data_IF_348185077416
#
_entry.id   IF_348185077416
#
_cell.length_a   1.000
_cell.length_b   1.000
_cell.length_c   1.000
_cell.angle_alpha   90.00
_cell.angle_beta   90.00
_cell.angle_gamma   90.00
#
_symmetry.space_group_name_H-M   'P 1'
#
loop_
_entity.id
_entity.type
_entity.pdbx_description
1 polymer ?
#
# COMPACT_ATOMS: atom_id res chain seq x y z
N UNK A 1 -24.88 -25.80 25.18
CA UNK A 1 -23.40 -26.25 26.49
C UNK A 1 -23.47 -27.45 26.53
N UNK A 2 -24.52 -27.81 27.84
CA UNK A 2 -24.75 -29.00 28.09
C UNK A 2 -25.28 -30.20 27.08
N UNK A 3 -25.81 -30.00 26.20
CA UNK A 3 -26.31 -31.08 25.09
C UNK A 3 -25.28 -31.07 23.89
N UNK A 4 -24.08 -30.60 24.43
CA UNK A 4 -23.17 -30.61 22.95
C UNK A 4 -23.61 -29.84 21.77
N UNK A 5 -24.59 -29.36 21.35
CA UNK A 5 -25.31 -28.86 20.09
C UNK A 5 -24.04 -27.41 19.90
N UNK A 6 -23.42 -27.44 18.87
CA UNK A 6 -22.05 -26.30 18.44
C UNK A 6 -22.84 -25.52 17.47
N UNK A 7 -23.99 -25.94 16.32
CA UNK A 7 -24.39 -25.34 15.67
C UNK A 7 -25.55 -24.68 15.84
N UNK A 8 -26.44 -25.17 17.41
CA UNK A 8 -27.41 -24.79 17.43
C UNK A 8 -26.57 -23.37 18.04
N UNK A 9 -25.93 -23.28 19.11
CA UNK A 9 -25.17 -22.16 19.94
C UNK A 9 -24.36 -21.29 18.98
N UNK A 10 -23.73 -21.45 17.96
CA UNK A 10 -23.46 -20.27 16.77
C UNK A 10 -24.47 -19.94 16.18
N UNK A 11 -25.32 -20.41 15.75
CA UNK A 11 -26.55 -19.68 15.37
C UNK A 11 -26.99 -18.81 16.44
N UNK A 12 -27.13 -19.31 17.29
CA UNK A 12 -27.74 -18.58 18.61
C UNK A 12 -27.12 -16.97 18.83
N UNK A 13 -25.73 -17.00 18.88
CA UNK A 13 -24.89 -16.45 18.84
C UNK A 13 -24.52 -15.11 17.57
N UNK A 14 -24.70 -15.80 16.70
CA UNK A 14 -25.07 -15.17 15.29
C UNK A 14 -26.38 -14.07 15.40
N UNK A 15 -27.35 -14.76 16.52
CA UNK A 15 -28.41 -13.98 16.27
C UNK A 15 -29.55 -13.10 17.30
N UNK A 16 -28.21 -13.32 18.21
CA UNK A 16 -28.63 -12.67 19.73
C UNK A 16 -27.21 -11.86 20.31
N UNK A 17 -27.06 -11.13 20.04
CA UNK A 17 -25.66 -10.23 20.68
C UNK A 17 -25.47 -10.20 22.12
N UNK A 18 -26.71 -9.95 22.49
CA UNK A 18 -27.30 -9.01 24.67
C UNK A 18 -26.92 -10.35 25.54
N UNK A 19 -25.43 -10.96 25.53
CA UNK A 19 -25.27 -11.31 26.62
C UNK A 19 -23.55 -11.17 26.93
N UNK A 20 -22.82 -11.78 28.08
CA UNK A 20 -21.72 -11.60 28.43
C UNK A 20 -20.72 -12.56 27.58
N UNK A 21 -20.02 -11.83 26.28
CA UNK A 21 -19.34 -12.13 25.62
C UNK A 21 -17.81 -12.87 26.32
N UNK A 22 -17.56 -12.16 27.45
CA UNK A 22 -16.35 -12.24 28.23
C UNK A 22 -16.89 -13.57 28.69
N UNK A 23 -17.72 -13.45 29.63
CA UNK A 23 -18.22 -15.01 30.73
C UNK A 23 -18.46 -15.85 29.87
N UNK A 24 -18.82 -15.83 29.05
CA UNK A 24 -19.23 -17.05 27.85
C UNK A 24 -18.24 -17.91 27.24
N UNK A 25 -16.64 -16.91 26.48
CA UNK A 25 -15.63 -17.17 25.99
C UNK A 25 -15.08 -17.94 26.96
N UNK A 26 -14.61 -17.41 28.35
CA UNK A 26 -14.24 -18.13 29.25
C UNK A 26 -14.50 -19.86 29.71
N UNK A 27 -16.24 -20.06 29.80
CA UNK A 27 -16.80 -21.16 30.49
C UNK A 27 -16.25 -22.06 28.82
N UNK A 28 -16.60 -21.73 27.51
CA UNK A 28 -16.43 -22.56 26.63
C UNK A 28 -14.64 -23.09 26.59
N UNK A 29 -13.19 -21.97 26.54
CA UNK A 29 -12.08 -22.53 26.79
C UNK A 29 -12.04 -23.99 27.59
N UNK A 30 -12.91 -23.59 28.40
CA UNK A 30 -12.72 -25.40 29.33
C UNK A 30 -13.03 -26.43 29.07
N UNK A 31 -14.14 -26.20 27.81
CA UNK A 31 -14.44 -27.79 27.38
C UNK A 31 -14.04 -28.79 26.30
N UNK A 32 -14.12 -29.80 26.42
CA UNK A 32 -13.02 -30.73 26.02
C UNK A 32 -13.55 -30.48 24.58
N UNK A 33 -14.21 -30.35 24.03
CA UNK A 33 -14.79 -30.21 22.41
C UNK A 33 -13.81 -29.38 21.62
N UNK A 34 -13.20 -28.98 20.61
CA UNK A 34 -12.57 -27.72 19.64
C UNK A 34 -13.60 -27.24 19.14
N UNK A 35 -14.83 -27.26 18.95
CA UNK A 35 -15.61 -27.00 18.07
C UNK A 35 -16.39 -25.92 19.14
N UNK A 36 -16.17 -25.93 20.70
CA UNK A 36 -17.02 -24.76 21.71
C UNK A 36 -15.48 -23.90 21.69
N UNK A 37 -14.21 -24.41 21.43
CA UNK A 37 -13.48 -23.99 21.75
C UNK A 37 -13.12 -22.89 20.72
N UNK A 38 -13.04 -23.29 19.29
CA UNK A 38 -13.38 -22.50 18.24
C UNK A 38 -13.95 -21.38 18.20
N UNK A 39 -15.71 -21.74 18.50
CA UNK A 39 -17.19 -20.39 19.43
C UNK A 39 -15.88 -19.45 20.07
N UNK A 40 -15.58 -19.91 21.11
CA UNK A 40 -14.79 -19.09 22.36
C UNK A 40 -13.70 -18.10 21.19
N UNK A 41 -12.89 -18.48 20.75
CA UNK A 41 -12.33 -17.71 19.94
C UNK A 41 -12.79 -16.88 18.96
N UNK A 42 -13.85 -16.85 18.16
CA UNK A 42 -15.00 -16.24 17.42
C UNK A 42 -15.56 -15.15 18.41
N UNK A 43 -15.75 -14.89 19.60
CA UNK A 43 -16.63 -14.84 20.79
C UNK A 43 -15.40 -13.64 21.08
N UNK A 44 -14.28 -13.77 21.56
CA UNK A 44 -13.13 -13.21 21.80
C UNK A 44 -12.65 -12.29 19.92
N UNK A 45 -12.54 -12.32 19.26
CA UNK A 45 -12.60 -11.34 18.38
C UNK A 45 -14.00 -10.64 18.16
N UNK A 46 -14.88 -10.94 18.34
CA UNK A 46 -16.23 -9.90 18.49
C UNK A 46 -16.12 -9.14 19.45
N UNK A 47 -15.41 -9.27 20.33
CA UNK A 47 -15.11 -8.58 22.00
C UNK A 47 -13.78 -7.40 21.81
N UNK A 48 -12.97 -7.63 20.06
CA UNK A 48 -11.76 -7.00 19.63
C UNK A 48 -10.42 -7.69 20.96
N UNK A 49 -10.85 -8.59 21.30
CA UNK A 49 -9.61 -9.28 21.90
C UNK A 49 -8.44 -10.35 21.79
N UNK A 50 -8.12 -9.51 20.18
CA UNK A 50 -7.20 -10.65 19.17
C UNK A 50 -6.07 -11.02 20.15
N UNK A 51 -5.56 -10.99 21.06
CA UNK A 51 -4.44 -11.65 21.74
C UNK A 51 -5.03 -13.09 22.53
N UNK A 52 -5.70 -12.30 23.19
CA UNK A 52 -6.54 -14.13 23.75
C UNK A 52 -7.38 -14.88 22.63
N UNK A 53 -7.77 -14.55 21.89
CA UNK A 53 -8.43 -15.15 20.44
C UNK A 53 -7.05 -16.42 19.80
N UNK A 54 -5.74 -15.29 19.63
CA UNK A 54 -4.67 -15.75 18.71
C UNK A 54 -3.91 -16.80 19.65
N UNK A 55 -4.32 -16.58 21.19
CA UNK A 55 -3.15 -17.76 22.08
C UNK A 55 -4.20 -19.09 22.31
N UNK A 56 -5.39 -18.54 22.33
CA UNK A 56 -6.57 -20.21 22.11
C UNK A 56 -6.58 -20.76 20.64
N UNK A 57 -6.39 -19.80 19.71
CA UNK A 57 -6.24 -21.05 18.70
C UNK A 57 -4.70 -21.53 18.30
N UNK A 58 -3.60 -21.20 19.08
CA UNK A 58 -2.34 -21.68 19.26
C UNK A 58 -2.28 -22.28 20.30
N UNK A 59 -3.36 -22.77 21.54
CA UNK A 59 -3.49 -24.39 22.13
C UNK A 59 -4.44 -25.06 21.16
N UNK A 60 -4.87 -24.47 20.54
CA UNK A 60 -5.82 -25.77 19.36
C UNK A 60 -5.44 -26.13 18.78
N UNK A 61 -4.43 -25.19 17.88
CA UNK A 61 -3.59 -25.84 16.48
C UNK A 61 -4.28 -25.53 15.13
N UNK A 62 -5.35 -24.20 15.34
CA UNK A 62 -6.34 -23.87 14.53
C UNK A 62 -5.62 -22.91 13.67
N UNK A 63 -4.93 -23.43 12.93
CA UNK A 63 -3.87 -22.56 11.89
C UNK A 63 -4.71 -21.62 11.03
N UNK A 64 -6.20 -21.90 10.22
CA UNK A 64 -6.85 -21.10 9.71
C UNK A 64 -7.61 -19.76 10.14
N UNK A 65 -7.84 -19.78 11.06
CA UNK A 65 -8.41 -18.94 11.72
C UNK A 65 -7.93 -18.30 12.41
N UNK A 66 -6.49 -18.65 13.04
CA UNK A 66 -5.46 -17.78 13.50
C UNK A 66 -4.86 -16.79 12.63
N UNK A 67 -4.93 -17.34 11.66
CA UNK A 67 -4.22 -16.41 10.25
C UNK A 67 -5.53 -15.60 10.03
N UNK A 68 -7.03 -15.79 9.84
CA UNK A 68 -8.15 -14.86 9.57
C UNK A 68 -8.41 -13.76 10.80
N UNK A 69 -8.16 -14.25 11.97
CA UNK A 69 -7.72 -13.25 13.49
C UNK A 69 -6.87 -12.23 13.54
N UNK A 70 -5.70 -13.13 13.36
CA UNK A 70 -3.91 -12.09 12.63
C UNK A 70 -4.79 -10.76 11.51
N UNK A 71 -5.03 -11.44 10.44
CA UNK A 71 -5.37 -10.47 9.32
C UNK A 71 -6.24 -9.71 9.89
N UNK A 72 -7.41 -9.40 10.71
CA UNK A 72 -8.58 -8.98 10.68
C UNK A 72 -8.12 -8.05 12.06
N UNK A 73 -6.97 -8.27 12.58
CA UNK A 73 -6.43 -7.51 13.89
C UNK A 73 -5.90 -6.38 13.41
N UNK A 74 -5.42 -6.25 12.34
CA UNK A 74 -4.93 -5.23 11.86
C UNK A 74 -3.20 -4.73 12.85
N UNK A 75 -3.20 -5.97 13.56
CA UNK A 75 -2.02 -5.15 14.50
C UNK A 75 -0.78 -6.08 13.99
N UNK A 76 0.05 -5.34 13.51
CA UNK A 76 1.61 -6.05 12.88
C UNK A 76 2.68 -6.62 14.48
N UNK A 77 2.54 -6.80 15.10
CA UNK A 77 3.10 -7.21 16.45
C UNK A 77 2.60 -8.49 16.82
N UNK A 78 1.28 -9.00 16.57
CA UNK A 78 0.84 -9.70 16.21
C UNK A 78 0.59 -10.75 15.43
N UNK A 79 1.08 -10.45 13.89
CA UNK A 79 1.09 -11.65 12.93
C UNK A 79 2.77 -11.65 13.23
N UNK A 80 3.30 -10.98 13.71
CA UNK A 80 4.64 -11.39 13.99
C UNK A 80 4.91 -12.40 14.37
N UNK A 81 4.17 -11.80 15.92
CA UNK A 81 4.10 -13.11 17.27
C UNK A 81 3.71 -14.79 16.72
N UNK A 82 2.62 -14.22 15.73
CA UNK A 82 2.10 -16.10 15.28
C UNK A 82 2.55 -16.16 14.11
N UNK A 83 3.46 -15.32 13.24
CA UNK A 83 4.31 -15.88 12.20
C UNK A 83 5.74 -16.53 12.49
N UNK A 84 6.36 -16.25 13.92
CA UNK A 84 7.56 -16.96 14.64
C UNK A 84 6.89 -18.57 15.07
N UNK A 85 5.79 -18.39 15.62
CA UNK A 85 5.19 -19.39 16.37
C UNK A 85 4.92 -20.63 15.16
N UNK A 86 4.42 -20.02 13.92
CA UNK A 86 4.25 -20.96 12.82
C UNK A 86 5.95 -21.99 12.43
N UNK A 87 6.67 -20.46 12.25
CA UNK A 87 7.99 -21.37 12.24
C UNK A 87 8.60 -22.10 13.34
N UNK A 88 8.35 -22.34 14.52
CA UNK A 88 8.82 -23.27 15.43
C UNK A 88 7.97 -24.46 15.06
N UNK A 89 7.05 -24.55 14.64
CA UNK A 89 5.93 -25.69 14.18
C UNK A 89 6.53 -26.28 13.25
N UNK A 90 7.48 -26.23 11.87
CA UNK A 90 8.20 -26.36 11.18
C UNK A 90 6.68 -26.04 10.14
N UNK A 91 5.56 -26.24 10.34
CA UNK A 91 4.86 -25.87 8.96
C UNK A 91 4.64 -24.53 7.82
N UNK A 92 5.81 -25.32 7.04
CA UNK A 92 5.90 -24.57 6.01
C UNK A 92 4.89 -23.64 5.59
N UNK A 93 3.71 -24.37 5.02
CA UNK A 93 2.93 -24.36 4.34
C UNK A 93 1.74 -23.40 4.99
N UNK A 94 1.56 -23.31 6.25
CA UNK A 94 0.76 -22.04 6.76
C UNK A 94 1.44 -20.91 6.90
N UNK A 95 2.71 -20.85 6.87
CA UNK A 95 3.75 -20.17 6.98
C UNK A 95 2.98 -19.09 4.96
N UNK A 96 3.34 -19.74 4.19
CA UNK A 96 3.00 -19.28 2.82
C UNK A 96 1.65 -18.93 3.03
N UNK A 97 0.65 -19.60 3.86
CA UNK A 97 -0.46 -19.00 3.71
C UNK A 97 -0.75 -17.53 4.36
N UNK A 98 -0.07 -17.64 5.51
CA UNK A 98 0.03 -16.30 6.24
C UNK A 98 0.33 -15.27 5.68
N UNK A 99 1.74 -15.12 4.98
CA UNK A 99 2.07 -13.93 4.15
C UNK A 99 0.63 -13.88 3.07
N UNK A 100 0.09 -14.22 2.83
CA UNK A 100 -0.58 -13.90 1.90
C UNK A 100 -1.89 -13.33 2.16
N UNK A 101 -2.36 -13.70 3.56
CA UNK A 101 -3.82 -13.24 4.63
C UNK A 101 -3.15 -11.87 5.22
N UNK A 102 -1.90 -11.92 5.20
CA UNK A 102 -1.53 -10.47 6.37
C UNK A 102 -0.77 -9.52 5.27
N UNK A 103 -0.84 -9.79 4.02
CA UNK A 103 0.39 -8.84 2.96
C UNK A 103 0.54 -7.26 3.34
N UNK A 104 -0.88 -6.90 3.99
CA UNK A 104 -0.66 -5.09 4.02
C UNK A 104 0.13 -4.81 5.36
N UNK A 105 0.34 -5.82 6.71
CA UNK A 105 0.51 -5.77 7.88
C UNK A 105 2.21 -6.44 7.89
N UNK A 106 2.54 -6.92 7.08
CA UNK A 106 3.80 -8.15 7.32
C UNK A 106 4.95 -6.97 6.95
N UNK A 107 6.42 -6.42 7.04
CA UNK A 107 7.35 -5.95 6.78
C UNK A 107 7.80 -7.11 6.17
N UNK A 108 8.14 -6.50 4.42
CA UNK A 108 9.19 -7.40 3.46
C UNK A 108 10.39 -7.82 4.40
N UNK A 109 11.03 -7.24 5.05
CA UNK A 109 12.65 -6.93 5.72
C UNK A 109 12.02 -8.44 6.95
N UNK A 110 11.42 -8.44 7.98
CA UNK A 110 10.94 -9.25 8.60
C UNK A 110 10.56 -10.83 8.18
N UNK A 111 9.68 -10.51 7.14
CA UNK A 111 9.76 -11.77 6.67
C UNK A 111 11.19 -12.40 6.01
N UNK A 112 11.75 -11.83 5.45
CA UNK A 112 13.05 -12.30 4.62
C UNK A 112 14.05 -12.59 5.79
N UNK A 113 14.29 -12.42 7.01
CA UNK A 113 15.07 -12.57 8.22
C UNK A 113 14.79 -14.03 8.41
N UNK A 114 13.30 -13.89 8.71
CA UNK A 114 12.64 -15.27 9.32
C UNK A 114 12.80 -16.37 7.97
N UNK A 115 12.12 -16.05 7.07
CA UNK A 115 12.68 -16.89 5.88
C UNK A 115 13.75 -17.42 5.50
N UNK A 116 15.19 -16.78 5.56
CA UNK A 116 16.32 -17.28 5.56
C UNK A 116 16.77 -18.06 6.57
N UNK A 117 16.43 -17.90 7.81
CA UNK A 117 16.73 -18.54 8.89
C UNK A 117 16.28 -19.62 9.42
N UNK A 118 15.37 -20.05 8.59
CA UNK A 118 14.24 -21.47 8.60
C UNK A 118 14.54 -22.17 7.16
N UNK A 119 15.07 -21.50 6.32
CA UNK A 119 15.57 -22.13 5.09
C UNK A 119 14.14 -22.30 4.51
N UNK A 120 13.13 -21.56 4.33
CA UNK A 120 11.63 -21.57 3.26
C UNK A 120 11.86 -20.06 2.63
N UNK A 121 12.80 -20.09 1.90
CA UNK A 121 12.97 -18.64 0.54
C UNK A 121 11.63 -19.04 -0.51
N UNK A 122 12.21 -20.27 -0.61
CA UNK A 122 11.52 -21.08 -1.94
C UNK A 122 9.71 -20.86 -1.85
N UNK A 123 9.29 -20.84 -0.55
CA UNK A 123 7.93 -21.01 -0.32
C UNK A 123 7.14 -19.06 -0.07
N UNK A 124 8.08 -18.23 0.05
CA UNK A 124 7.86 -17.42 0.26
C UNK A 124 8.63 -16.59 -1.38
N UNK A 125 8.89 -16.95 -1.70
CA UNK A 125 9.23 -16.64 -3.52
C UNK A 125 8.16 -15.63 -3.99
N UNK A 126 6.82 -16.46 -4.45
CA UNK A 126 5.83 -15.89 -4.44
C UNK A 126 5.63 -14.71 -4.22
N UNK A 127 5.11 -14.69 -3.26
CA UNK A 127 5.26 -12.92 -2.17
C UNK A 127 6.10 -11.89 -2.71
N UNK A 128 7.30 -12.60 -2.02
CA UNK A 128 8.51 -11.32 -2.73
C UNK A 128 8.22 -10.73 -3.90
N UNK A 129 7.98 -11.59 -4.98
CA UNK A 129 7.92 -11.40 -6.40
C UNK A 129 6.19 -10.28 -6.55
N UNK A 130 5.39 -10.94 -5.89
CA UNK A 130 4.31 -9.73 -5.63
C UNK A 130 4.30 -8.36 -5.25
N UNK A 131 5.41 -8.16 -4.22
CA UNK A 131 5.74 -7.60 -3.48
C UNK A 131 6.06 -6.30 -4.60
N UNK A 132 7.18 -7.41 -5.14
CA UNK A 132 8.55 -6.06 -5.64
C UNK A 132 7.78 -5.61 -6.97
N UNK A 133 6.65 -6.38 -7.68
CA UNK A 133 6.09 -5.90 -8.84
C UNK A 133 4.69 -4.77 -8.64
N UNK A 134 4.24 -4.92 -7.65
CA UNK A 134 3.07 -3.97 -6.58
C UNK A 134 4.46 -2.74 -6.50
N UNK A 135 5.13 -2.52 -5.89
CA UNK A 135 6.07 -1.45 -5.80
C UNK A 135 6.80 -0.80 -6.97
N UNK A 136 7.74 -1.94 -7.93
CA UNK A 136 7.94 -0.96 -8.93
C UNK A 136 6.76 -0.35 -9.87
N UNK A 137 5.32 -1.16 -9.88
CA UNK A 137 4.14 -0.56 -10.57
C UNK A 137 4.01 1.04 -10.21
N UNK A 138 3.51 0.77 -8.51
CA UNK A 138 2.87 2.15 -7.35
C UNK A 138 4.62 3.11 -8.25
N UNK A 139 5.92 2.52 -7.67
CA UNK A 139 6.77 3.66 -8.13
C UNK A 139 6.79 4.59 -9.91
N UNK A 140 6.75 3.81 -10.73
CA UNK A 140 6.27 3.95 -12.04
C UNK A 140 5.43 4.62 -12.33
N UNK A 141 3.75 4.71 -11.74
CA UNK A 141 2.66 5.71 -11.74
C UNK A 141 3.03 6.73 -10.84
N UNK A 142 3.75 6.96 -9.66
CA UNK A 142 4.18 7.77 -9.16
C UNK A 142 5.19 8.72 -9.90
N UNK A 143 6.19 8.29 -11.00
CA UNK A 143 6.71 8.75 -11.98
C UNK A 143 6.48 9.10 -12.76
N UNK A 144 5.50 8.56 -13.34
CA UNK A 144 4.60 9.13 -14.24
C UNK A 144 3.71 10.38 -13.91
N UNK A 145 3.19 10.70 -12.45
CA UNK A 145 2.57 11.47 -11.97
C UNK A 145 3.33 12.65 -11.55
N UNK A 146 4.46 12.60 -11.66
CA UNK A 146 5.52 13.37 -11.15
C UNK A 146 6.00 14.64 -12.55
N UNK A 147 6.01 13.86 -13.63
CA UNK A 147 6.79 14.10 -14.88
C UNK A 147 5.23 14.89 -15.57
N UNK A 148 4.07 14.40 -15.14
CA UNK A 148 3.02 14.99 -16.12
C UNK A 148 2.78 16.07 -15.33
N UNK A 149 2.93 16.59 -13.72
CA UNK A 149 2.95 17.17 -13.14
C UNK A 149 3.73 18.57 -13.60
N UNK A 150 4.80 18.15 -13.63
CA UNK A 150 5.99 18.83 -14.24
C UNK A 150 6.23 19.50 -15.56
N UNK A 151 5.49 18.76 -16.08
CA UNK A 151 4.89 19.38 -18.30
C UNK A 151 4.13 20.24 -17.69
N UNK A 152 2.59 20.11 -17.14
CA UNK A 152 1.79 21.06 -16.58
C UNK A 152 2.09 22.09 -16.36
N UNK A 153 3.27 22.51 -15.19
CA UNK A 153 3.57 23.63 -14.64
C UNK A 153 4.70 24.14 -15.78
N UNK A 154 5.44 23.45 -16.44
CA UNK A 154 6.32 24.09 -17.70
C UNK A 154 5.59 24.26 -18.90
N UNK A 155 4.18 23.95 -19.40
CA UNK A 155 3.04 24.51 -19.85
C UNK A 155 2.44 26.40 -19.76
N UNK A 156 2.17 26.13 -18.08
CA UNK A 156 1.95 27.40 -17.79
C UNK A 156 2.51 28.81 -17.60
N UNK A 157 3.62 28.65 -17.99
CA UNK A 157 4.70 29.41 -18.10
C UNK A 157 5.65 29.18 -19.66
N UNK A 158 5.59 29.22 -21.11
CA UNK A 158 5.17 30.86 -21.38
C UNK A 158 4.21 30.34 -22.31
N UNK A 159 2.75 31.07 -22.78
CA UNK A 159 2.26 31.23 -24.43
C UNK A 159 2.46 32.77 -24.61
N UNK A 160 3.19 33.12 -25.26
CA UNK A 160 3.44 34.39 -26.02
C UNK A 160 2.08 34.61 -26.77
N UNK A 161 1.01 35.34 -26.52
CA UNK A 161 -0.17 35.92 -27.59
C UNK A 161 0.37 36.77 -28.71
N UNK A 162 0.64 36.03 -29.23
CA UNK A 162 1.08 36.46 -31.03
C UNK A 162 0.20 35.59 -31.43
N UNK A 163 -1.17 35.71 -32.47
CA UNK A 163 -1.28 35.64 -33.62
C UNK A 163 -2.72 36.26 -33.83
N UNK A 164 -3.21 37.39 -34.71
CA UNK A 164 -2.50 37.35 -35.78
C UNK A 164 -3.74 37.52 -36.85
N UNK A 165 -4.56 38.19 -37.82
CA UNK A 165 -5.39 38.55 -38.30
C UNK A 165 -5.73 40.16 -38.37
N UNK A 166 -5.13 39.97 -39.85
CA UNK A 166 -6.10 41.45 -40.28
C UNK A 166 -6.98 41.22 -41.72
N UNK A 167 -7.73 42.47 -40.78
CA UNK A 167 -8.96 43.09 -41.98
C UNK A 167 -8.90 44.09 -41.73
N UNK A 168 -9.42 44.97 -42.88
CA UNK A 168 -9.09 45.79 -43.39
C UNK A 168 -10.60 47.32 -43.56
N UNK A 169 -9.78 48.69 -43.65
CA UNK A 169 -10.43 49.80 -43.88
C UNK A 169 -11.70 50.42 -43.07
N UNK A 170 -11.63 51.49 -42.64
CA UNK A 170 -12.26 52.84 -42.04
C UNK A 170 -11.38 53.77 -41.76
N UNK A 171 -11.50 55.38 -42.46
CA UNK A 171 -10.89 56.28 -42.30
C UNK A 171 -11.49 57.13 -40.91
N UNK A 172 -10.32 57.78 -40.22
CA UNK A 172 -9.41 59.11 -40.80
C UNK A 172 -9.51 60.27 -39.43
N UNK A 173 -8.95 61.03 -38.99
CA UNK A 173 -7.63 61.71 -39.53
C UNK A 173 -6.65 62.23 -38.47
N UNK A 174 -5.30 63.10 -38.29
CA UNK A 174 -4.89 64.26 -37.92
C UNK A 174 -4.17 63.36 -36.59
N UNK A 175 -2.62 63.89 -36.78
CA UNK A 175 -1.77 64.52 -35.32
C UNK A 175 -0.57 64.48 -35.29
N UNK A 176 0.49 64.46 -36.09
CA UNK A 176 1.95 63.98 -35.62
C UNK A 176 2.19 65.93 -34.69
N UNK A 177 2.79 66.12 -34.13
CA UNK A 177 4.47 65.70 -34.55
C UNK A 177 5.38 65.26 -33.19
N UNK A 178 6.78 65.83 -33.11
CA UNK A 178 7.72 64.88 -33.05
C UNK A 178 8.74 64.73 -31.67
N UNK A 179 9.76 63.42 -31.49
CA UNK A 179 11.12 64.04 -31.02
C UNK A 179 12.16 63.44 -31.33
N UNK A 180 12.97 63.53 -31.29
CA UNK A 180 14.43 63.51 -32.40
C UNK A 180 15.67 62.59 -31.38
N UNK A 181 15.95 61.58 -32.30
CA UNK A 181 17.16 61.77 -32.66
C UNK A 181 18.68 61.21 -31.76
N UNK A 182 19.35 60.63 -32.18
CA UNK A 182 21.14 60.03 -31.86
C UNK A 182 21.78 60.35 -30.42
N UNK A 183 22.95 60.14 -29.98
CA UNK A 183 23.29 58.35 -30.39
C UNK A 183 24.64 57.82 -29.81
N UNK A 184 25.17 56.93 -29.24
CA UNK A 184 26.02 56.09 -28.84
C UNK A 184 26.67 54.77 -29.11
N UNK A 185 27.43 54.65 -29.45
CA UNK A 185 29.27 54.40 -29.48
C UNK A 185 29.23 53.87 -28.09
N UNK A 186 29.82 52.25 -28.33
CA UNK A 186 30.50 51.54 -28.21
C UNK A 186 31.68 51.65 -26.75
N UNK A 187 32.20 50.55 -26.03
CA UNK A 187 33.05 49.59 -26.59
C UNK A 187 33.34 48.42 -25.98
N UNK A 188 34.25 47.92 -26.80
CA UNK A 188 33.87 45.37 -26.58
C UNK A 188 34.98 45.61 -25.20
N UNK A 189 34.51 43.81 -24.99
CA UNK A 189 35.11 42.95 -24.76
C UNK A 189 34.85 41.10 -24.82
N UNK A 190 35.89 40.80 -24.65
CA UNK A 190 35.59 39.50 -25.31
C UNK A 190 35.44 38.01 -25.26
N UNK A 191 35.24 37.05 -26.13
CA UNK A 191 34.90 35.62 -26.30
C UNK A 191 34.33 34.67 -25.52
N UNK A 192 34.61 33.34 -26.06
CA UNK A 192 34.11 32.23 -26.29
C UNK A 192 32.77 32.23 -26.42
N UNK A 193 32.47 31.20 -27.03
CA UNK A 193 32.68 30.36 -28.30
C UNK A 193 31.63 28.83 -28.40
N UNK A 194 31.21 28.68 -29.55
CA UNK A 194 30.03 27.79 -29.89
C UNK A 194 30.97 26.82 -30.81
N UNK A 195 30.57 25.53 -30.31
CA UNK A 195 31.12 24.83 -31.62
C UNK A 195 30.49 24.47 -32.45
N UNK A 196 31.47 23.98 -33.87
CA UNK A 196 30.44 24.12 -35.63
C UNK A 196 30.00 22.72 -36.10
N UNK A 197 28.65 22.98 -36.40
CA UNK A 197 27.80 21.88 -36.71
C UNK A 197 28.04 21.16 -37.92
N UNK A 198 28.79 20.15 -38.16
CA UNK A 198 29.36 19.57 -39.87
C UNK A 198 28.03 18.89 -40.76
N UNK A 199 27.93 19.55 -41.65
CA UNK A 199 26.96 19.56 -42.62
C UNK A 199 27.17 18.04 -43.59
N UNK A 200 26.90 17.39 -43.75
CA UNK A 200 27.04 16.46 -44.47
C UNK A 200 26.25 16.64 -46.17
N UNK A 201 27.05 16.17 -46.75
CA UNK A 201 26.82 16.61 -48.45
C UNK A 201 26.87 15.59 -49.09
N UNK A 202 25.80 14.56 -49.24
CA UNK A 202 25.92 13.78 -50.49
C UNK A 202 24.66 13.93 -51.57
#
# INVERSE_FOLDING_TARGET
IEEEDYQGLRASIDAYDNFDNITLAQRLEKHKLIEFRRIAAYLYKGNNRWKQSVELCKKDRLYKDAMQYAAESKDAELAEKLLQWFLEEDKKECFAASLFTCYDLLHPDVVLELAWRHNIMDFAMPYFIQVMREYLTKVDKLDASESLRKDEEQVAEPTPIVFGQQLMLTAGPNGVPPQANFPYVYPAAPGFGQPPVYGFNM
#
